data_IF_318582911690
#
_entry.id   IF_318582911690
#
_cell.length_a   1.000
_cell.length_b   1.000
_cell.length_c   1.000
_cell.angle_alpha   90.00
_cell.angle_beta   90.00
_cell.angle_gamma   90.00
#
_symmetry.space_group_name_H-M   'P 1'
#
loop_
_entity.id
_entity.type
_entity.pdbx_description
1 polymer ?
#
# COMPACT_ATOMS: atom_id res chain seq x y z
N UNK A 1 21.70 -24.65 -21.31
CA UNK A 1 20.79 -25.55 -21.96
C UNK A 1 21.18 -24.76 -23.55
N UNK A 2 20.58 -25.65 -24.48
CA UNK A 2 20.48 -25.08 -26.15
C UNK A 2 18.90 -24.88 -26.03
N UNK A 3 18.63 -23.93 -27.06
CA UNK A 3 16.93 -23.58 -27.28
C UNK A 3 16.69 -24.25 -28.35
N UNK A 4 15.86 -24.65 -29.05
CA UNK A 4 15.43 -25.37 -30.60
C UNK A 4 16.54 -25.16 -31.54
N UNK A 5 16.52 -24.05 -31.57
CA UNK A 5 17.59 -23.49 -32.91
C UNK A 5 19.37 -23.96 -32.14
N UNK A 6 19.56 -24.35 -31.54
CA UNK A 6 21.01 -24.56 -30.72
C UNK A 6 21.79 -23.66 -30.16
N UNK A 7 21.30 -22.47 -29.94
CA UNK A 7 21.75 -21.20 -29.03
C UNK A 7 21.90 -21.89 -27.45
N UNK A 8 22.76 -21.16 -26.83
CA UNK A 8 22.44 -21.60 -25.18
C UNK A 8 21.93 -20.28 -25.10
N UNK A 9 20.71 -20.93 -24.29
CA UNK A 9 19.69 -20.11 -23.35
C UNK A 9 20.10 -19.58 -22.35
N UNK A 10 20.43 -18.04 -22.28
CA UNK A 10 21.42 -17.44 -20.83
C UNK A 10 20.16 -16.83 -20.12
N UNK A 11 19.59 -17.10 -18.87
CA UNK A 11 18.81 -16.39 -17.72
C UNK A 11 19.59 -15.12 -17.02
N UNK A 12 18.59 -14.03 -17.66
CA UNK A 12 18.96 -13.16 -16.70
C UNK A 12 18.14 -12.97 -15.31
N UNK A 13 18.51 -13.64 -13.99
CA UNK A 13 17.67 -13.80 -13.13
C UNK A 13 17.09 -12.67 -12.73
N UNK A 14 17.76 -11.74 -12.61
CA UNK A 14 17.50 -10.50 -12.46
C UNK A 14 15.70 -9.47 -13.12
N UNK A 15 15.94 -9.86 -14.63
CA UNK A 15 14.81 -9.48 -15.58
C UNK A 15 13.71 -10.47 -15.09
N UNK A 16 14.06 -11.73 -15.01
CA UNK A 16 13.14 -12.97 -14.48
C UNK A 16 12.24 -12.19 -13.26
N UNK A 17 12.71 -11.18 -12.60
CA UNK A 17 11.91 -10.88 -10.55
C UNK A 17 11.85 -9.66 -11.09
N UNK A 18 12.10 -8.94 -12.46
CA UNK A 18 11.38 -7.50 -12.25
C UNK A 18 10.72 -7.36 -13.55
N UNK A 19 9.88 -6.23 -12.90
CA UNK A 19 8.76 -5.45 -14.70
C UNK A 19 9.92 -4.84 -15.41
N UNK A 20 9.27 -4.59 -16.72
CA UNK A 20 9.76 -3.78 -17.92
C UNK A 20 9.35 -2.56 -17.31
N UNK A 21 8.14 -2.41 -16.65
CA UNK A 21 7.42 -1.03 -16.37
C UNK A 21 6.57 -1.09 -14.96
N UNK A 22 6.58 -0.55 -14.19
CA UNK A 22 5.69 -0.41 -13.04
C UNK A 22 5.07 0.62 -12.66
N UNK A 23 3.34 0.28 -12.80
CA UNK A 23 2.66 1.44 -13.31
C UNK A 23 2.13 1.96 -11.87
N UNK A 24 1.43 3.30 -11.25
CA UNK A 24 0.97 3.81 -10.27
C UNK A 24 -0.31 4.55 -11.18
N UNK A 25 -1.13 3.88 -10.21
CA UNK A 25 -2.51 4.45 -10.54
C UNK A 25 -2.89 5.38 -9.18
N UNK A 26 -3.75 6.29 -9.08
CA UNK A 26 -4.12 7.62 -8.06
C UNK A 26 -5.57 8.52 -8.32
N UNK A 27 -6.25 7.82 -8.10
CA UNK A 27 -7.76 8.49 -8.42
C UNK A 27 -8.27 9.28 -6.81
N UNK A 28 -8.83 10.45 -7.18
CA UNK A 28 -9.55 10.97 -6.03
C UNK A 28 -10.74 11.43 -6.38
N UNK A 29 -11.53 11.21 -5.45
CA UNK A 29 -13.19 12.00 -5.84
C UNK A 29 -13.20 13.07 -4.45
N UNK A 30 -13.63 14.56 -4.45
CA UNK A 30 -14.09 14.65 -3.43
C UNK A 30 -15.59 15.49 -3.89
N UNK A 31 -16.22 15.83 -2.71
CA UNK A 31 -17.40 16.24 -2.78
C UNK A 31 -17.56 17.67 -1.54
N UNK A 32 -17.42 18.51 -1.96
CA UNK A 32 -18.16 20.06 -0.86
C UNK A 32 -19.00 20.55 -1.08
N UNK A 33 -20.05 20.52 0.52
CA UNK A 33 -21.32 21.50 0.52
C UNK A 33 -21.23 22.19 1.66
N UNK A 34 -22.14 23.62 1.41
CA UNK A 34 -21.84 24.69 2.52
C UNK A 34 -23.83 24.96 2.65
N UNK A 35 -24.17 24.77 3.98
CA UNK A 35 -25.59 25.43 4.10
C UNK A 35 -25.64 26.30 5.31
N UNK A 36 -25.80 27.58 4.88
CA UNK A 36 -25.21 28.50 6.24
C UNK A 36 -24.73 28.45 7.42
N UNK A 37 -25.06 27.59 8.24
CA UNK A 37 -23.57 27.22 9.36
C UNK A 37 -23.21 26.44 9.35
N UNK A 38 -23.25 25.39 8.60
CA UNK A 38 -22.57 24.49 8.69
C UNK A 38 -22.14 23.76 7.26
N UNK A 39 -20.41 23.22 7.00
CA UNK A 39 -19.82 23.21 6.20
C UNK A 39 -19.24 21.75 6.27
N UNK A 40 -19.23 20.85 4.74
CA UNK A 40 -18.51 19.36 4.62
C UNK A 40 -18.14 19.49 3.38
N UNK A 41 -17.11 18.65 3.53
CA UNK A 41 -16.20 17.59 2.61
C UNK A 41 -15.90 16.28 2.86
N UNK A 42 -16.31 15.52 2.15
CA UNK A 42 -15.80 14.34 1.94
C UNK A 42 -14.79 13.68 0.77
N UNK A 43 -14.08 12.95 0.95
CA UNK A 43 -13.24 12.81 -0.24
C UNK A 43 -12.70 11.34 0.21
N UNK A 44 -12.54 10.54 -0.76
CA UNK A 44 -12.57 9.21 -1.13
C UNK A 44 -11.10 9.49 -2.22
N UNK A 45 -10.00 8.26 -1.97
CA UNK A 45 -8.71 8.25 -2.64
C UNK A 45 -8.28 6.53 -2.69
N UNK A 46 -8.00 6.42 -3.94
CA UNK A 46 -7.48 5.21 -4.46
C UNK A 46 -6.39 4.91 -4.74
N UNK A 47 -5.05 4.22 -4.31
CA UNK A 47 -4.07 4.62 -4.85
C UNK A 47 -3.67 2.89 -5.19
N UNK A 48 -3.11 2.81 -6.28
CA UNK A 48 -2.44 1.31 -6.83
C UNK A 48 -1.20 1.71 -7.31
N UNK A 49 0.01 1.08 -6.63
CA UNK A 49 1.34 1.19 -6.72
C UNK A 49 2.44 0.13 -7.09
N UNK A 50 2.03 -0.36 -8.17
CA UNK A 50 2.98 -1.06 -8.67
C UNK A 50 5.19 -1.21 -8.26
N UNK A 51 5.26 -2.24 -7.58
CA UNK A 51 7.15 -1.77 -7.37
C UNK A 51 7.28 -2.46 -8.91
N UNK A 52 8.91 -2.56 -9.11
CA UNK A 52 9.71 -3.09 -10.32
C UNK A 52 9.98 -4.53 -10.03
N UNK A 53 9.78 -4.94 -8.59
CA UNK A 53 10.10 -6.24 -8.61
C UNK A 53 8.85 -6.73 -8.60
N UNK A 54 8.05 -7.98 -9.67
CA UNK A 54 7.16 -8.49 -9.69
C UNK A 54 6.85 -8.86 -8.34
N UNK A 55 5.44 -9.06 -8.21
CA UNK A 55 4.46 -9.43 -7.35
C UNK A 55 4.98 -8.57 -6.03
N UNK A 56 5.80 -7.17 -6.48
CA UNK A 56 5.33 -6.14 -4.97
C UNK A 56 5.13 -5.15 -5.46
N UNK A 57 3.63 -4.96 -4.59
CA UNK A 57 2.35 -3.82 -5.14
C UNK A 57 1.96 -3.25 -3.72
N UNK A 58 1.46 -1.72 -3.72
CA UNK A 58 0.82 -1.19 -2.58
C UNK A 58 -0.48 -0.88 -2.91
N UNK A 59 -1.74 -1.20 -2.47
CA UNK A 59 -2.67 -0.77 -2.49
C UNK A 59 -3.42 -0.18 -1.47
N UNK A 60 -3.78 1.18 -1.21
CA UNK A 60 -4.36 1.89 -0.30
C UNK A 60 -5.71 2.80 -0.83
N UNK A 61 -6.24 2.58 -0.09
CA UNK A 61 -7.67 3.51 0.14
C UNK A 61 -8.01 4.22 1.42
N UNK A 62 -8.11 5.29 1.03
CA UNK A 62 -8.18 6.73 2.24
C UNK A 62 -9.67 7.17 2.08
N UNK A 63 -10.58 7.05 2.97
CA UNK A 63 -11.69 8.05 3.14
C UNK A 63 -11.74 9.24 4.02
N UNK A 64 -11.79 10.30 3.36
CA UNK A 64 -12.04 11.08 4.71
C UNK A 64 -13.51 12.30 4.71
N UNK A 65 -13.79 12.75 5.93
CA UNK A 65 -14.96 13.69 6.26
C UNK A 65 -14.65 14.48 7.08
N UNK A 66 -14.73 16.11 6.59
CA UNK A 66 -14.39 17.19 7.50
C UNK A 66 -15.87 17.79 7.30
N UNK A 67 -16.29 18.19 8.73
CA UNK A 67 -17.40 18.85 8.45
C UNK A 67 -17.60 20.27 9.88
N UNK A 68 -17.71 21.20 9.68
CA UNK A 68 -17.86 22.63 10.58
C UNK A 68 -19.51 23.14 10.86
N UNK A 69 -19.25 23.20 12.03
CA UNK A 69 -21.00 23.88 12.26
C UNK A 69 -20.94 25.32 13.13
N UNK A 70 -21.35 25.83 12.93
CA UNK A 70 -21.42 27.56 14.02
C UNK A 70 -22.84 26.61 14.37
N UNK A 71 -22.79 27.30 15.71
CA UNK A 71 -23.81 26.74 16.79
C UNK A 71 -24.34 28.11 17.46
N UNK A 72 -25.27 28.14 18.25
CA UNK A 72 -25.51 29.26 19.55
C UNK A 72 -25.69 31.17 18.83
N UNK A 73 -25.95 31.65 17.58
CA UNK A 73 -25.75 32.61 17.10
C UNK A 73 -24.24 32.70 16.31
N UNK A 74 -23.29 31.60 16.57
CA UNK A 74 -21.84 31.98 16.50
C UNK A 74 -20.96 32.23 17.54
N UNK A 75 -21.39 32.27 18.93
CA UNK A 75 -20.95 31.41 20.24
C UNK A 75 -20.29 30.25 19.91
N UNK A 76 -20.09 29.15 19.70
CA UNK A 76 -19.71 27.66 19.61
C UNK A 76 -19.85 27.20 17.93
N UNK A 77 -18.40 27.05 17.63
CA UNK A 77 -18.12 26.37 16.55
C UNK A 77 -17.69 24.92 16.55
N UNK A 78 -17.72 23.84 15.99
CA UNK A 78 -17.82 22.57 16.45
C UNK A 78 -17.40 22.64 15.09
N UNK A 79 -15.79 21.45 14.92
CA UNK A 79 -15.46 20.96 13.65
C UNK A 79 -14.96 19.92 13.87
N UNK A 80 -15.32 19.06 13.32
CA UNK A 80 -15.16 17.68 12.97
C UNK A 80 -14.49 16.94 11.89
N UNK A 81 -13.21 16.23 11.86
CA UNK A 81 -12.35 15.69 11.22
C UNK A 81 -12.02 13.78 11.07
N UNK A 82 -12.45 13.26 10.11
CA UNK A 82 -12.50 12.03 10.52
C UNK A 82 -11.72 10.89 8.86
N UNK A 83 -10.85 10.24 9.19
CA UNK A 83 -10.45 9.80 8.26
C UNK A 83 -9.82 8.10 8.37
N UNK A 84 -10.30 7.14 7.63
CA UNK A 84 -10.01 5.70 7.35
C UNK A 84 -9.44 5.60 6.63
N UNK A 85 -7.88 4.76 6.50
CA UNK A 85 -7.14 4.23 5.67
C UNK A 85 -7.30 2.70 5.79
N UNK A 86 -7.63 2.03 4.72
CA UNK A 86 -6.82 0.66 4.95
C UNK A 86 -5.75 0.66 3.31
N UNK A 87 -4.62 -0.48 3.90
CA UNK A 87 -3.66 -0.21 3.28
C UNK A 87 -3.11 -2.13 2.80
N UNK A 88 -2.65 -2.18 1.64
CA UNK A 88 -2.55 -4.21 1.68
C UNK A 88 -1.16 -3.57 0.90
N UNK A 89 0.02 -3.99 1.39
CA UNK A 89 1.62 -4.22 0.78
C UNK A 89 1.96 -5.56 0.76
N UNK A 90 1.78 -6.05 -0.79
CA UNK A 90 2.59 -7.24 -1.01
C UNK A 90 3.68 -7.38 -1.50
N UNK A 91 4.93 -8.22 -1.13
CA UNK A 91 6.11 -8.34 -1.15
C UNK A 91 6.52 -9.22 -1.73
N UNK A 92 7.40 -8.82 -2.86
CA UNK A 92 8.34 -10.27 -3.62
C UNK A 92 9.34 -10.69 -2.68
N UNK A 93 9.15 -11.87 -2.56
CA UNK A 93 9.38 -13.16 -1.92
C UNK A 93 10.54 -13.85 -2.65
N UNK A 94 11.24 -13.43 -3.36
CA UNK A 94 12.55 -13.97 -4.15
C UNK A 94 14.01 -13.33 -3.79
N UNK A 95 14.57 -14.43 -3.41
CA UNK A 95 15.86 -14.03 -2.72
C UNK A 95 17.08 -13.77 -3.92
N UNK A 96 16.79 -12.34 -3.94
CA UNK A 96 17.82 -11.86 -4.78
C UNK A 96 19.34 -11.98 -4.89
N UNK A 97 19.61 -12.89 -3.72
CA UNK A 97 21.31 -13.02 -3.59
C UNK A 97 21.22 -14.53 -4.33
N UNK A 98 20.27 -15.09 -4.31
CA UNK A 98 20.36 -16.53 -5.39
C UNK A 98 20.47 -15.80 -6.73
N UNK A 99 19.44 -14.75 -7.22
CA UNK A 99 19.38 -14.29 -8.45
C UNK A 99 20.76 -14.04 -9.00
N UNK A 100 21.36 -13.24 -8.26
CA UNK A 100 23.05 -12.75 -8.48
C UNK A 100 23.89 -13.56 -8.51
N UNK A 101 24.01 -15.02 -7.74
CA UNK A 101 24.96 -15.89 -7.84
C UNK A 101 24.37 -17.36 -8.76
N UNK A 102 23.72 -17.86 -9.00
CA UNK A 102 23.31 -18.76 -10.08
C UNK A 102 23.72 -18.29 -10.87
N UNK A 103 24.18 -19.67 -11.36
CA UNK A 103 24.76 -19.71 -13.21
C UNK A 103 23.96 -19.20 -14.39
N UNK A 104 24.00 -18.22 -14.53
CA UNK A 104 22.70 -17.57 -16.29
C UNK A 104 22.70 -18.94 -17.33
N UNK A 105 23.71 -20.33 -17.39
CA UNK A 105 23.21 -20.96 -18.26
C UNK A 105 22.12 -21.81 -17.54
N UNK A 106 21.50 -21.64 -16.22
CA UNK A 106 20.59 -22.49 -15.95
C UNK A 106 19.07 -21.83 -16.38
N UNK A 107 17.96 -23.01 -16.52
CA UNK A 107 16.41 -22.22 -17.47
C UNK A 107 15.87 -21.87 -15.62
N UNK A 108 14.96 -21.10 -16.23
CA UNK A 108 13.94 -21.29 -14.68
C UNK A 108 13.07 -22.85 -14.95
N UNK A 109 12.82 -22.77 -15.66
CA UNK A 109 11.79 -23.64 -15.72
C UNK A 109 12.58 -25.67 -16.18
N UNK A 110 11.93 -26.70 -15.49
CA UNK A 110 11.90 -27.75 -15.62
C UNK A 110 10.83 -28.45 -15.58
N UNK A 111 10.54 -28.97 -16.73
CA UNK A 111 9.17 -30.38 -16.71
C UNK A 111 8.78 -31.04 -16.11
N UNK A 112 10.61 -31.78 -15.97
CA UNK A 112 10.66 -33.09 -15.10
C UNK A 112 10.58 -32.62 -13.83
N UNK A 113 10.95 -31.48 -13.03
CA UNK A 113 10.30 -31.48 -11.74
C UNK A 113 8.91 -31.41 -11.39
N UNK A 114 8.86 -32.14 -10.19
CA UNK A 114 7.56 -31.81 -9.69
C UNK A 114 6.77 -30.29 -9.44
N UNK A 115 7.73 -29.30 -9.35
CA UNK A 115 7.20 -27.86 -8.57
C UNK A 115 7.49 -27.22 -10.34
N UNK A 116 7.71 -27.58 -11.18
CA UNK A 116 8.37 -27.19 -12.66
C UNK A 116 9.06 -25.89 -12.52
N UNK A 117 9.57 -26.09 -11.70
CA UNK A 117 10.80 -25.02 -11.19
C UNK A 117 12.42 -25.92 -11.40
N UNK A 118 13.60 -25.55 -12.21
CA UNK A 118 14.68 -25.62 -12.15
C UNK A 118 15.53 -25.93 -10.70
N UNK A 119 15.75 -27.25 -10.24
CA UNK A 119 16.90 -27.13 -9.14
C UNK A 119 17.86 -27.41 -9.19
N UNK A 120 19.05 -26.48 -8.83
CA UNK A 120 20.43 -26.70 -9.46
C UNK A 120 20.70 -27.99 -7.96
N UNK A 121 21.41 -28.65 -8.63
CA UNK A 121 21.71 -29.97 -7.74
C UNK A 121 22.85 -30.13 -7.42
N UNK A 122 22.53 -30.28 -6.06
CA UNK A 122 23.77 -30.65 -4.82
C UNK A 122 24.93 -29.35 -4.64
N UNK A 123 24.01 -27.81 -4.87
CA UNK A 123 24.36 -26.85 -4.69
C UNK A 123 23.73 -26.01 -3.68
N UNK A 124 22.36 -26.63 -2.87
CA UNK A 124 22.04 -26.00 -1.74
C UNK A 124 21.15 -24.79 -2.64
N UNK A 125 21.09 -24.04 -3.55
CA UNK A 125 20.73 -22.98 -4.04
C UNK A 125 19.48 -23.31 -4.26
N UNK A 126 18.47 -22.67 -4.15
CA UNK A 126 17.03 -22.08 -4.72
C UNK A 126 17.27 -21.46 -5.88
N UNK A 127 15.29 -21.42 -6.63
CA UNK A 127 15.28 -20.66 -7.79
C UNK A 127 14.53 -19.86 -7.26
N UNK A 128 14.98 -18.55 -7.18
CA UNK A 128 14.34 -17.06 -6.93
C UNK A 128 13.07 -17.19 -7.78
N UNK A 129 12.70 -17.39 -8.38
CA UNK A 129 11.45 -17.08 -9.50
C UNK A 129 10.03 -18.27 -8.61
N UNK A 130 11.13 -19.88 -8.33
CA UNK A 130 9.72 -20.55 -7.00
C UNK A 130 9.96 -19.76 -6.22
N UNK A 131 10.53 -19.18 -5.42
CA UNK A 131 10.56 -18.36 -4.14
C UNK A 131 9.62 -17.71 -4.32
N UNK A 132 9.70 -16.72 -5.41
CA UNK A 132 9.02 -15.67 -5.68
C UNK A 132 7.69 -15.83 -5.97
N UNK A 133 7.40 -16.79 -6.90
CA UNK A 133 5.48 -17.38 -7.35
C UNK A 133 4.80 -18.11 -6.05
N UNK A 134 5.62 -19.15 -5.52
CA UNK A 134 5.03 -19.97 -4.39
C UNK A 134 4.92 -19.57 -3.06
N UNK A 135 5.76 -18.40 -2.48
CA UNK A 135 5.87 -17.71 -1.63
C UNK A 135 4.76 -16.26 -1.53
N UNK A 136 3.93 -16.33 -0.39
CA UNK A 136 3.41 -15.24 -0.04
C UNK A 136 3.64 -14.04 1.15
N UNK A 137 3.82 -13.28 0.77
CA UNK A 137 4.22 -12.10 2.12
C UNK A 137 3.38 -10.78 1.85
N UNK A 138 2.67 -10.49 2.75
CA UNK A 138 1.85 -9.25 2.95
C UNK A 138 1.93 -8.46 4.09
N UNK A 139 1.54 -7.61 3.50
CA UNK A 139 1.31 -6.45 5.12
C UNK A 139 -0.16 -5.95 5.05
N UNK A 140 -1.03 -5.89 5.48
CA UNK A 140 -2.39 -5.64 5.52
C UNK A 140 -2.93 -4.27 6.84
N UNK A 141 -3.32 -3.29 6.80
CA UNK A 141 -3.51 -2.50 8.20
C UNK A 141 -4.80 -1.34 7.87
N UNK A 142 -5.10 -1.31 9.28
CA UNK A 142 -6.61 -0.52 8.58
C UNK A 142 -6.32 1.25 10.16
N UNK A 143 -5.99 2.16 9.80
CA UNK A 143 -5.99 3.00 10.63
C UNK A 143 -7.19 4.07 10.34
N UNK A 144 -7.22 4.30 11.67
CA UNK A 144 -8.72 5.35 12.15
C UNK A 144 -8.68 6.25 12.72
N UNK A 145 -8.44 7.86 12.48
CA UNK A 145 -8.10 8.78 13.28
C UNK A 145 -9.77 9.99 12.80
N UNK A 146 -9.60 10.25 14.55
CA UNK A 146 -10.72 11.20 14.58
C UNK A 146 -10.41 12.42 15.41
N UNK A 147 -10.62 13.42 15.02
CA UNK A 147 -10.75 14.80 15.83
C UNK A 147 -12.40 15.65 16.05
N UNK A 148 -12.00 15.95 17.64
CA UNK A 148 -13.26 17.26 17.50
C UNK A 148 -12.97 18.11 18.46
N UNK A 149 -12.96 19.22 17.45
CA UNK A 149 -13.01 20.73 17.73
C UNK A 149 -13.83 21.69 18.36
N UNK A 150 -14.14 21.60 19.82
CA UNK A 150 -15.24 23.21 20.40
C UNK A 150 -14.29 24.14 20.23
N UNK A 151 -14.51 25.58 19.90
CA UNK A 151 -14.41 26.90 19.54
C UNK A 151 -15.29 27.60 20.39
N UNK A 152 -15.31 28.25 21.32
CA UNK A 152 -16.22 28.75 22.45
C UNK A 152 -15.42 30.31 21.68
N UNK A 153 -16.87 31.63 21.01
CA UNK A 153 -15.83 32.57 20.71
C UNK A 153 -16.79 34.04 21.55
N UNK A 154 -16.25 34.21 22.76
CA UNK A 154 -16.51 35.27 23.79
C UNK A 154 -16.32 36.79 23.28
N UNK A 155 -17.86 37.08 22.81
CA UNK A 155 -18.31 38.15 21.63
C UNK A 155 -18.29 39.33 22.88
N UNK A 156 -18.61 39.08 24.04
CA UNK A 156 -18.18 40.45 24.73
C UNK A 156 -16.93 41.01 25.08
N UNK A 157 -16.10 39.98 24.20
CA UNK A 157 -14.46 40.49 24.08
C UNK A 157 -13.78 40.18 22.82
N UNK A 158 -13.83 41.27 22.45
CA UNK A 158 -13.48 40.95 20.81
C UNK A 158 -12.31 40.05 20.76
N UNK A 159 -12.08 39.35 19.86
CA UNK A 159 -11.09 38.28 20.04
C UNK A 159 -11.10 37.32 20.63
N UNK A 160 -11.43 37.20 21.64
CA UNK A 160 -11.22 36.21 22.58
C UNK A 160 -11.72 34.73 22.29
N UNK A 161 -11.13 33.58 22.10
CA UNK A 161 -11.52 32.56 21.55
C UNK A 161 -11.00 31.77 22.77
N UNK A 162 -11.93 30.76 22.71
CA UNK A 162 -11.25 29.39 24.27
C UNK A 162 -11.99 28.03 22.75
N UNK A 163 -10.68 26.90 22.36
CA UNK A 163 -10.63 26.15 21.70
C UNK A 163 -9.96 24.89 22.91
N UNK A 164 -11.00 23.70 22.93
CA UNK A 164 -10.63 22.37 22.72
C UNK A 164 -10.60 21.50 22.20
N UNK A 165 -9.79 20.61 21.81
CA UNK A 165 -9.46 19.46 20.57
C UNK A 165 -8.91 17.97 21.34
N UNK A 166 -10.18 17.19 20.94
CA UNK A 166 -9.92 15.93 21.26
C UNK A 166 -9.22 14.86 20.29
N UNK A 167 -8.03 14.16 20.61
CA UNK A 167 -7.60 13.62 19.38
C UNK A 167 -7.85 11.94 19.48
N UNK A 168 -7.77 11.11 18.42
CA UNK A 168 -8.27 9.65 18.72
C UNK A 168 -7.44 9.07 17.38
N UNK A 169 -6.64 7.57 17.83
CA UNK A 169 -5.98 7.32 16.55
C UNK A 169 -6.14 5.61 16.98
N UNK A 170 -6.79 4.85 16.01
CA UNK A 170 -6.68 3.80 16.40
C UNK A 170 -6.10 2.59 14.81
N UNK A 171 -5.36 1.87 15.18
CA UNK A 171 -3.93 1.14 14.22
C UNK A 171 -4.08 -0.26 14.49
N UNK A 172 -4.83 -1.24 13.35
CA UNK A 172 -4.52 -2.41 13.25
C UNK A 172 -3.67 -3.13 11.91
N UNK A 173 -3.00 -3.63 12.54
CA UNK A 173 -2.04 -3.95 11.16
C UNK A 173 -1.81 -5.63 11.53
N UNK A 174 -2.01 -6.37 10.59
CA UNK A 174 -1.31 -7.52 9.98
C UNK A 174 -0.60 -7.90 9.33
N UNK A 175 0.13 -8.79 9.58
CA UNK A 175 1.54 -9.01 9.09
C UNK A 175 1.34 -10.59 8.67
N UNK A 176 1.57 -11.20 7.39
CA UNK A 176 1.26 -12.74 6.78
C UNK A 176 2.27 -12.77 6.09
N UNK A 177 3.13 -13.82 6.22
CA UNK A 177 4.22 -14.29 6.07
C UNK A 177 4.33 -15.78 5.78
N UNK A 178 3.94 -16.06 4.75
CA UNK A 178 4.28 -18.08 4.38
C UNK A 178 4.87 -18.27 3.83
N UNK A 179 6.06 -19.41 4.39
CA UNK A 179 7.63 -19.77 3.97
C UNK A 179 7.07 -21.20 3.32
#
# INVERSE_FOLDING_TARGET
EKDADGNFTLTDWTDELTRDVALTHNHNVAITGSASQFNYRASLNYKNAEGIAKNNNREEIIAKIAASQKALGGWLELAYDFSYMHYRNDYNCADWKMAAVLNPTYPVYDPANKNGYYMPQGTGLSNPVEDMNQRESYQDGNYFRGSVKATVNIKPVSGLKVSVVEYETIATINVTGVG
#
